data_IF_687846374084
#
_entry.id   IF_687846374084
#
_cell.length_a   1.000
_cell.length_b   1.000
_cell.length_c   1.000
_cell.angle_alpha   90.00
_cell.angle_beta   90.00
_cell.angle_gamma   90.00
#
_symmetry.space_group_name_H-M   'P 1'
#
loop_
_entity.id
_entity.type
_entity.pdbx_description
1 polymer ?
#
# COMPACT_ATOMS: atom_id res chain seq x y z
N UNK A 1 -60.27 20.27 1.53
CA UNK A 1 -59.45 21.37 1.71
C UNK A 1 -57.81 20.76 2.55
N UNK A 2 -56.72 21.08 1.70
CA UNK A 2 -55.23 20.16 2.26
C UNK A 2 -54.34 20.95 2.58
N UNK A 3 -54.30 20.94 3.88
CA UNK A 3 -53.29 21.78 4.76
C UNK A 3 -52.04 21.17 4.43
N UNK A 4 -50.94 21.82 3.46
CA UNK A 4 -49.75 21.86 3.49
C UNK A 4 -49.21 22.60 5.00
N UNK A 5 -48.11 21.32 5.21
CA UNK A 5 -47.33 21.72 6.55
C UNK A 5 -46.38 22.94 5.92
N UNK A 6 -46.26 23.60 6.81
CA UNK A 6 -45.66 24.84 6.92
C UNK A 6 -44.22 24.69 6.86
N UNK A 7 -43.24 25.45 5.79
CA UNK A 7 -42.05 25.36 6.04
C UNK A 7 -41.14 25.98 7.29
N UNK A 8 -40.41 25.08 8.21
CA UNK A 8 -40.42 26.17 9.21
C UNK A 8 -38.90 26.79 8.82
N UNK A 9 -39.45 28.26 9.46
CA UNK A 9 -38.04 29.03 9.35
C UNK A 9 -37.47 29.00 10.03
N UNK A 10 -35.90 29.59 9.41
CA UNK A 10 -34.65 29.44 10.47
C UNK A 10 -34.40 30.37 11.65
N UNK A 11 -34.86 29.51 12.97
CA UNK A 11 -34.92 30.51 14.17
C UNK A 11 -33.19 31.44 14.34
N UNK A 12 -33.89 32.40 14.67
CA UNK A 12 -33.32 33.42 14.86
C UNK A 12 -31.68 32.89 16.29
N UNK A 13 -30.83 33.96 15.93
CA UNK A 13 -29.59 33.18 16.02
C UNK A 13 -29.83 32.62 17.92
N UNK A 14 -29.91 33.23 18.57
CA UNK A 14 -30.43 33.36 20.38
C UNK A 14 -31.26 32.71 21.03
N UNK A 15 -32.43 32.21 20.34
CA UNK A 15 -33.22 31.26 20.63
C UNK A 15 -33.58 29.68 21.02
N UNK A 16 -33.99 29.16 22.24
CA UNK A 16 -34.25 28.06 22.55
C UNK A 16 -34.52 27.02 21.45
N UNK A 17 -35.08 27.25 20.30
CA UNK A 17 -35.33 26.89 19.15
C UNK A 17 -34.04 26.68 18.12
N UNK A 18 -33.21 27.55 18.18
CA UNK A 18 -32.01 27.77 17.60
C UNK A 18 -30.66 26.58 18.31
N UNK A 19 -30.96 26.36 19.67
CA UNK A 19 -30.31 25.19 20.68
C UNK A 19 -30.97 24.52 20.12
N UNK A 20 -31.89 23.96 19.98
CA UNK A 20 -32.63 22.86 20.03
C UNK A 20 -32.15 21.98 18.64
N UNK A 21 -31.87 22.93 17.44
CA UNK A 21 -31.89 22.93 15.73
C UNK A 21 -30.32 22.28 16.08
N UNK A 22 -29.10 22.80 16.69
CA UNK A 22 -28.37 22.83 16.55
C UNK A 22 -28.17 21.72 17.45
N UNK A 23 -28.55 21.05 18.39
CA UNK A 23 -28.16 19.64 18.78
C UNK A 23 -28.59 18.61 18.07
N UNK A 24 -30.43 19.16 17.46
CA UNK A 24 -30.72 18.06 16.27
C UNK A 24 -29.44 17.54 15.10
N UNK A 25 -29.03 18.73 14.46
CA UNK A 25 -27.56 18.65 13.35
C UNK A 25 -26.77 17.99 13.98
N UNK A 26 -26.36 18.10 15.21
CA UNK A 26 -25.16 17.39 16.11
C UNK A 26 -25.07 15.50 15.54
N UNK A 27 -26.54 15.59 16.61
CA UNK A 27 -27.01 14.17 16.49
C UNK A 27 -27.10 13.37 15.41
N UNK A 28 -27.73 14.06 14.40
CA UNK A 28 -27.86 13.76 12.80
C UNK A 28 -26.42 13.07 12.09
N UNK A 29 -25.39 14.27 12.59
CA UNK A 29 -23.86 13.84 12.42
C UNK A 29 -23.54 12.78 12.92
N UNK A 30 -23.45 12.46 14.44
CA UNK A 30 -23.11 11.35 14.77
C UNK A 30 -23.93 9.93 14.34
N UNK A 31 -25.17 10.11 14.02
CA UNK A 31 -26.12 9.19 13.60
C UNK A 31 -25.59 8.72 12.18
N UNK A 32 -24.71 9.64 11.41
CA UNK A 32 -24.46 9.00 10.00
C UNK A 32 -23.22 8.89 9.96
N UNK A 33 -22.50 8.77 10.98
CA UNK A 33 -20.85 8.43 11.68
C UNK A 33 -20.08 9.69 11.21
N UNK A 34 -20.51 10.69 10.85
CA UNK A 34 -19.84 12.21 10.63
C UNK A 34 -19.15 12.83 11.74
N UNK A 35 -18.21 11.70 12.67
CA UNK A 35 -17.41 12.16 13.96
C UNK A 35 -16.65 13.83 14.06
N UNK A 36 -15.97 13.48 13.11
CA UNK A 36 -14.93 14.86 12.50
C UNK A 36 -15.84 16.45 11.92
N UNK A 37 -17.38 16.23 11.19
CA UNK A 37 -17.84 17.41 11.24
C UNK A 37 -18.49 17.76 12.49
N UNK A 38 -18.84 16.44 13.09
CA UNK A 38 -19.51 16.63 14.49
C UNK A 38 -18.70 17.59 15.51
N UNK A 39 -17.69 17.53 15.53
CA UNK A 39 -16.78 18.39 16.32
C UNK A 39 -16.06 19.64 15.72
N UNK A 40 -15.81 19.30 14.42
CA UNK A 40 -15.55 20.62 14.13
C UNK A 40 -16.72 22.01 13.53
N UNK A 41 -18.45 21.12 13.89
CA UNK A 41 -19.30 22.41 13.57
C UNK A 41 -19.18 23.37 14.23
N UNK A 42 -18.99 23.51 15.87
CA UNK A 42 -19.09 25.07 16.58
C UNK A 42 -17.99 26.08 15.38
N UNK A 43 -16.80 25.30 15.48
CA UNK A 43 -15.79 26.61 14.50
C UNK A 43 -16.18 26.86 13.26
N UNK A 44 -17.14 26.20 12.48
CA UNK A 44 -17.09 26.42 10.92
C UNK A 44 -18.42 27.27 11.23
N UNK A 45 -19.55 27.15 12.16
CA UNK A 45 -20.62 27.64 12.02
C UNK A 45 -19.99 29.38 12.85
N UNK A 46 -19.21 29.73 13.45
CA UNK A 46 -18.94 30.78 13.93
C UNK A 46 -18.03 31.59 12.71
N UNK A 47 -16.55 30.56 12.05
CA UNK A 47 -16.56 31.20 11.05
C UNK A 47 -17.39 31.62 10.35
N UNK A 48 -18.37 31.27 9.37
CA UNK A 48 -19.51 31.26 8.61
C UNK A 48 -20.15 32.75 8.84
N UNK A 49 -20.82 32.85 10.45
CA UNK A 49 -21.06 33.99 10.76
C UNK A 49 -19.48 35.30 10.57
N UNK A 50 -18.73 35.12 11.07
CA UNK A 50 -17.33 36.25 11.15
C UNK A 50 -17.57 36.66 9.50
N UNK A 51 -17.81 35.65 8.57
CA UNK A 51 -17.26 35.64 7.26
C UNK A 51 -18.15 35.51 6.33
N UNK A 52 -19.44 35.96 6.66
CA UNK A 52 -21.01 36.08 6.11
C UNK A 52 -20.54 34.77 4.81
N UNK A 53 -20.19 33.74 5.44
CA UNK A 53 -20.46 32.23 4.31
C UNK A 53 -21.53 31.78 3.51
N UNK A 54 -22.39 31.75 2.47
CA UNK A 54 -23.51 31.49 2.20
C UNK A 54 -23.79 29.43 3.10
N UNK A 55 -24.94 29.48 3.27
CA UNK A 55 -25.43 28.21 3.45
C UNK A 55 -24.40 27.12 2.83
N UNK A 56 -24.54 26.91 1.78
CA UNK A 56 -23.67 26.01 1.02
C UNK A 56 -22.22 25.80 1.42
N UNK A 57 -21.46 26.88 0.87
CA UNK A 57 -20.31 27.33 1.64
C UNK A 57 -19.64 26.85 3.23
N UNK A 58 -20.45 26.99 3.54
CA UNK A 58 -20.98 26.42 5.42
C UNK A 58 -21.21 25.16 5.51
N UNK A 59 -21.64 24.10 4.82
CA UNK A 59 -22.23 22.90 4.48
C UNK A 59 -20.64 22.16 3.65
N UNK A 60 -20.21 22.76 2.68
CA UNK A 60 -19.30 22.49 2.09
C UNK A 60 -18.19 22.18 3.19
N UNK A 61 -17.66 23.21 3.22
CA UNK A 61 -16.62 23.54 4.40
C UNK A 61 -16.46 22.26 5.48
N UNK A 62 -17.82 22.11 6.52
CA UNK A 62 -17.87 21.25 7.13
C UNK A 62 -17.93 19.80 6.94
N UNK A 63 -18.58 19.48 5.89
CA UNK A 63 -18.12 18.00 5.26
C UNK A 63 -16.62 17.53 4.66
N UNK A 64 -16.15 18.89 3.99
CA UNK A 64 -15.06 19.17 3.29
C UNK A 64 -13.87 17.88 4.58
N UNK A 65 -14.02 18.40 5.83
CA UNK A 65 -13.16 18.12 7.18
C UNK A 65 -13.27 16.67 7.54
N UNK A 66 -14.76 16.26 7.24
CA UNK A 66 -15.05 14.66 7.50
C UNK A 66 -14.53 14.15 6.30
N UNK A 67 -14.68 14.54 5.22
CA UNK A 67 -14.16 13.75 4.02
C UNK A 67 -12.82 13.73 3.85
N UNK A 68 -11.56 14.56 4.49
CA UNK A 68 -10.17 14.72 4.79
C UNK A 68 -10.00 13.50 5.53
N UNK A 69 -10.86 14.04 6.57
CA UNK A 69 -10.50 12.74 7.99
C UNK A 69 -10.95 11.01 7.56
N UNK A 70 -11.76 11.00 6.72
CA UNK A 70 -12.56 9.94 6.26
C UNK A 70 -11.32 9.41 5.28
N UNK A 71 -10.76 10.23 4.51
CA UNK A 71 -9.82 9.33 3.61
C UNK A 71 -8.57 9.23 4.22
N UNK A 72 -8.30 10.38 5.38
CA UNK A 72 -6.65 9.91 6.14
C UNK A 72 -6.84 8.74 6.51
N UNK A 73 -8.28 8.55 7.33
CA UNK A 73 -7.98 7.00 8.28
C UNK A 73 -8.46 5.92 7.53
N UNK A 74 -8.88 5.89 5.89
CA UNK A 74 -8.85 4.85 4.84
C UNK A 74 -7.84 4.33 4.41
N UNK A 75 -6.93 5.35 4.15
CA UNK A 75 -5.22 5.27 3.64
C UNK A 75 -4.32 5.01 4.69
N UNK A 76 -4.66 5.22 6.25
CA UNK A 76 -4.06 4.78 7.36
C UNK A 76 -4.29 3.32 7.58
N UNK A 77 -5.32 2.82 7.37
CA UNK A 77 -5.96 1.80 7.37
C UNK A 77 -5.58 0.91 6.17
N UNK A 78 -5.25 0.87 4.96
CA UNK A 78 -4.36 0.26 3.41
C UNK A 78 -3.28 0.17 4.23
N UNK A 79 -2.21 1.59 4.29
CA UNK A 79 -1.23 1.14 4.77
C UNK A 79 -0.93 0.36 5.91
N UNK A 80 -1.54 0.19 6.85
CA UNK A 80 -1.38 -0.51 7.87
C UNK A 80 -1.36 -2.32 7.79
N UNK A 81 -2.51 -2.29 6.64
CA UNK A 81 -2.78 -3.64 6.26
C UNK A 81 -1.60 -4.10 5.30
N UNK A 82 -1.11 -3.10 4.70
CA UNK A 82 0.04 -3.39 3.49
C UNK A 82 1.28 -3.98 3.82
N UNK A 83 1.44 -3.50 4.97
CA UNK A 83 2.64 -4.72 5.93
C UNK A 83 3.91 -4.03 4.97
N UNK A 84 4.15 -3.28 4.72
CA UNK A 84 5.40 -2.93 3.89
C UNK A 84 6.59 -2.63 5.04
N UNK A 85 7.87 -3.59 4.58
CA UNK A 85 8.91 -3.32 5.61
C UNK A 85 9.42 -2.45 6.04
N UNK A 86 9.90 -1.26 4.43
CA UNK A 86 10.47 0.27 4.58
C UNK A 86 9.75 1.27 4.19
N UNK A 87 9.60 2.39 4.66
CA UNK A 87 9.07 3.85 4.17
C UNK A 87 9.39 4.32 2.82
N UNK A 88 10.56 3.30 2.12
CA UNK A 88 10.76 3.69 0.89
C UNK A 88 9.32 3.75 -0.42
N UNK A 89 10.14 5.37 -1.42
CA UNK A 89 8.68 5.72 -1.69
C UNK A 89 10.04 5.47 -3.59
N UNK A 90 9.26 5.70 -4.48
CA UNK A 90 9.74 5.90 -6.20
C UNK A 90 10.35 7.00 -6.56
N UNK A 91 10.02 8.07 -5.79
CA UNK A 91 11.31 8.99 -5.39
C UNK A 91 12.04 9.25 -4.94
N UNK A 92 12.68 8.32 -4.25
CA UNK A 92 13.79 7.99 -3.37
C UNK A 92 14.69 6.80 -3.98
N UNK A 93 14.42 6.41 -5.04
CA UNK A 93 14.94 5.37 -6.22
C UNK A 93 16.29 6.28 -6.72
N UNK A 94 17.47 5.46 -6.33
CA UNK A 94 18.68 5.77 -6.80
C UNK A 94 18.97 5.60 -8.35
N UNK A 95 17.88 6.26 -9.63
CA UNK A 95 18.18 5.49 -11.23
C UNK A 95 19.67 5.65 -11.51
N UNK A 96 20.64 6.37 -11.10
CA UNK A 96 21.78 6.62 -11.32
C UNK A 96 22.62 5.13 -11.24
N UNK A 97 22.21 4.61 -10.31
CA UNK A 97 22.47 3.40 -9.50
C UNK A 97 22.51 1.74 -9.85
N UNK A 98 20.66 2.51 -10.78
CA UNK A 98 20.78 1.07 -11.85
C UNK A 98 20.28 1.41 -12.92
N UNK A 99 21.53 1.67 -14.07
CA UNK A 99 21.21 2.44 -15.44
C UNK A 99 20.57 1.46 -16.36
N UNK A 100 20.53 0.09 -16.08
CA UNK A 100 19.28 -0.46 -16.95
C UNK A 100 18.00 -0.44 -16.96
N UNK A 101 17.59 0.55 -15.39
CA UNK A 101 16.10 0.17 -15.73
C UNK A 101 15.62 1.67 -16.50
N UNK A 102 14.34 1.45 -17.05
CA UNK A 102 13.58 3.05 -17.75
C UNK A 102 12.89 3.50 -16.86
N UNK A 103 12.85 4.48 -16.72
CA UNK A 103 12.47 5.36 -15.81
C UNK A 103 11.17 5.84 -16.31
N UNK A 104 11.06 5.70 -17.45
CA UNK A 104 10.00 6.28 -18.06
C UNK A 104 8.92 4.92 -17.53
N UNK A 105 9.62 3.51 -17.82
CA UNK A 105 8.52 2.88 -17.58
C UNK A 105 8.32 2.33 -16.00
N UNK A 106 8.92 2.81 -15.04
CA UNK A 106 8.83 2.51 -13.57
C UNK A 106 7.83 3.33 -13.38
N UNK A 107 7.94 5.01 -14.00
CA UNK A 107 6.64 5.92 -14.06
C UNK A 107 5.47 5.91 -14.31
N UNK A 108 5.50 5.15 -15.56
CA UNK A 108 3.85 4.42 -15.83
C UNK A 108 3.61 3.45 -14.50
N UNK A 109 4.40 2.07 -14.31
CA UNK A 109 3.98 1.47 -13.36
C UNK A 109 3.65 2.28 -12.06
N UNK A 110 4.20 3.58 -11.88
CA UNK A 110 4.11 3.82 -10.49
C UNK A 110 2.41 4.50 -10.73
N UNK A 111 2.01 4.52 -12.02
CA UNK A 111 0.39 5.10 -12.15
C UNK A 111 -0.86 3.94 -11.88
N UNK A 112 -0.28 2.80 -11.45
CA UNK A 112 -0.88 1.52 -10.97
C UNK A 112 -2.09 1.21 -11.89
N UNK A 113 -2.27 1.57 -13.55
CA UNK A 113 -2.95 1.34 -14.68
C UNK A 113 -2.74 -0.27 -15.00
N UNK A 114 -1.27 -0.89 -14.69
CA UNK A 114 -1.67 -2.23 -14.64
C UNK A 114 -2.38 -3.20 -13.82
N UNK A 115 -2.64 -2.60 -12.52
CA UNK A 115 -3.30 -3.52 -11.67
C UNK A 115 -4.94 -3.39 -12.20
N UNK A 116 -5.48 -2.49 -13.14
CA UNK A 116 -6.58 -2.32 -13.57
C UNK A 116 -6.99 -3.82 -14.96
N UNK A 117 -5.51 -4.16 -15.33
CA UNK A 117 -5.27 -5.00 -15.96
C UNK A 117 -4.87 -6.37 -15.83
N UNK A 118 -4.83 -6.21 -14.31
CA UNK A 118 -4.24 -7.39 -13.76
C UNK A 118 -3.12 -8.18 -14.44
N UNK A 119 -2.05 -7.33 -14.84
CA UNK A 119 -0.39 -7.33 -14.78
C UNK A 119 0.69 -7.56 -13.87
N UNK A 120 1.00 -8.72 -14.07
CA UNK A 120 2.17 -9.08 -12.76
C UNK A 120 3.24 -8.40 -12.89
N UNK A 121 4.33 -7.93 -12.11
CA UNK A 121 5.36 -7.46 -12.27
C UNK A 121 7.04 -8.30 -11.72
N UNK A 122 8.02 -8.91 -12.84
CA UNK A 122 8.48 -9.69 -11.84
C UNK A 122 9.97 -8.78 -11.58
N UNK A 123 10.68 -8.67 -10.17
CA UNK A 123 11.85 -7.96 -10.18
C UNK A 123 12.56 -9.29 -10.35
N UNK A 124 14.14 -9.89 -11.26
CA UNK A 124 15.11 -9.95 -10.80
C UNK A 124 16.27 -9.57 -10.96
N UNK A 125 17.04 -10.06 -10.12
CA UNK A 125 18.84 -9.30 -9.78
C UNK A 125 19.34 -9.91 -8.57
N UNK A 126 20.67 -9.57 -8.34
CA UNK A 126 21.63 -9.91 -6.93
C UNK A 126 21.11 -9.75 -6.29
N UNK A 127 21.04 -9.80 -5.07
CA UNK A 127 21.09 -9.14 -3.50
C UNK A 127 21.32 -7.42 -3.63
N UNK A 128 20.45 -6.68 -3.22
CA UNK A 128 20.78 -5.35 -2.65
C UNK A 128 20.62 -4.78 -3.74
N UNK A 129 20.40 -4.81 -5.32
CA UNK A 129 20.07 -4.08 -6.28
C UNK A 129 19.10 -3.09 -6.22
N UNK A 130 18.01 -3.08 -5.23
CA UNK A 130 16.97 -2.25 -5.39
C UNK A 130 15.11 -2.93 -5.52
N UNK A 131 15.41 -4.16 -5.92
CA UNK A 131 14.39 -5.04 -5.77
C UNK A 131 12.95 -4.79 -5.32
N UNK A 132 13.37 -4.87 -3.88
CA UNK A 132 12.28 -4.57 -2.41
C UNK A 132 12.21 -3.16 -2.92
N UNK A 133 13.04 -2.02 -2.97
CA UNK A 133 12.74 -1.01 -2.81
C UNK A 133 11.54 -0.61 -4.09
N UNK A 134 12.08 -0.70 -4.75
CA UNK A 134 10.85 -0.56 -5.89
C UNK A 134 9.49 -1.18 -5.68
N UNK A 135 9.02 -2.68 -5.72
CA UNK A 135 8.01 -3.23 -5.04
C UNK A 135 7.52 -2.45 -4.04
N UNK A 136 8.26 -2.34 -2.96
CA UNK A 136 7.63 -1.03 -1.80
C UNK A 136 7.16 0.22 -2.37
N UNK A 137 7.77 1.15 -3.25
CA UNK A 137 7.60 2.13 -4.17
C UNK A 137 5.94 1.95 -4.78
N UNK A 138 5.98 0.49 -5.61
CA UNK A 138 4.72 0.78 -6.39
C UNK A 138 3.61 0.50 -5.32
N UNK A 139 3.85 -0.69 -4.65
CA UNK A 139 2.63 -0.87 -3.60
C UNK A 139 2.55 0.54 -2.62
N UNK A 140 3.45 1.20 -2.78
CA UNK A 140 2.77 2.63 -1.58
C UNK A 140 2.19 3.53 -2.65
N UNK A 141 2.52 3.51 -4.12
CA UNK A 141 1.65 4.43 -4.99
C UNK A 141 0.56 3.78 -5.10
N UNK A 142 0.41 2.11 -5.07
CA UNK A 142 -0.82 1.72 -5.08
C UNK A 142 -1.86 2.22 -3.76
N UNK A 143 -1.49 1.61 -2.51
CA UNK A 143 -2.36 2.02 -1.34
C UNK A 143 -2.70 3.66 -1.67
N UNK A 144 -1.64 4.49 -1.83
CA UNK A 144 -2.04 5.94 -2.10
C UNK A 144 -3.14 6.34 -3.27
N UNK A 145 -3.25 4.90 -4.51
CA UNK A 145 -4.11 5.40 -5.34
C UNK A 145 -5.48 4.77 -5.09
N UNK A 146 -5.84 4.19 -3.97
CA UNK A 146 -6.80 3.72 -3.35
C UNK A 146 -6.99 2.03 -2.94
N UNK A 147 -5.69 1.53 -4.06
CA UNK A 147 -5.77 -0.20 -3.63
C UNK A 147 -5.73 -1.00 -2.35
N UNK A 148 -6.18 -1.96 -2.05
CA UNK A 148 -5.67 -2.80 -1.44
C UNK A 148 -4.34 -3.65 -1.51
N UNK A 149 -3.41 -3.15 -0.79
CA UNK A 149 -2.20 -4.23 -1.26
C UNK A 149 -1.53 -4.70 0.40
N UNK A 150 -0.92 -6.15 -0.51
CA UNK A 150 -0.38 -6.22 0.75
C UNK A 150 1.26 -7.07 0.29
N UNK A 151 1.45 -7.20 1.07
CA UNK A 151 3.42 -7.45 1.56
C UNK A 151 3.84 -8.63 2.13
N UNK A 152 4.37 -10.36 1.42
CA UNK A 152 4.66 -10.77 2.10
C UNK A 152 6.32 -11.21 1.69
N UNK A 153 6.48 -12.22 2.40
CA UNK A 153 8.10 -12.90 1.95
C UNK A 153 6.95 -14.36 1.51
N UNK A 154 7.86 -14.85 0.54
CA UNK A 154 7.71 -16.40 0.07
C UNK A 154 8.14 -17.18 1.29
N UNK A 155 8.59 -16.83 2.27
CA UNK A 155 8.54 -17.69 3.58
C UNK A 155 7.77 -17.49 4.27
N UNK A 156 7.19 -16.32 4.58
CA UNK A 156 6.24 -16.27 5.40
C UNK A 156 4.72 -16.71 5.05
N UNK A 157 4.53 -16.41 3.62
CA UNK A 157 3.39 -16.96 2.84
C UNK A 157 3.41 -18.97 3.08
N UNK A 158 4.46 -19.35 2.84
CA UNK A 158 4.39 -20.76 2.81
C UNK A 158 4.57 -20.95 4.44
N UNK A 159 4.72 -20.38 5.38
CA UNK A 159 4.50 -20.43 6.89
C UNK A 159 3.22 -20.30 7.49
N UNK A 160 2.30 -19.71 6.91
CA UNK A 160 1.03 -19.32 6.82
C UNK A 160 0.58 -20.33 6.62
N UNK A 161 0.46 -20.98 4.93
CA UNK A 161 0.00 -21.31 4.48
C UNK A 161 -0.37 -23.08 5.00
N UNK A 162 1.26 -23.00 5.83
CA UNK A 162 1.53 -24.38 6.16
C UNK A 162 0.91 -24.68 7.69
N UNK A 163 0.42 -23.74 8.64
CA UNK A 163 -0.07 -23.64 9.65
C UNK A 163 -1.87 -23.31 9.14
N UNK A 164 -2.28 -23.07 8.37
CA UNK A 164 -3.52 -23.03 7.90
C UNK A 164 -3.96 -24.28 7.53
N UNK A 165 -3.37 -25.01 6.73
CA UNK A 165 -3.42 -26.15 6.76
C UNK A 165 -3.65 -27.39 7.84
N UNK A 166 -2.87 -26.97 9.18
CA UNK A 166 -2.69 -28.05 10.38
C UNK A 166 -4.38 -27.28 11.02
N UNK A 167 -4.56 -26.33 10.68
CA UNK A 167 -5.67 -25.61 11.69
C UNK A 167 -6.85 -25.94 10.93
N UNK A 168 -6.99 -25.95 9.82
CA UNK A 168 -8.21 -26.16 8.73
C UNK A 168 -8.54 -24.98 8.39
N UNK A 169 -7.95 -24.16 8.50
CA UNK A 169 -8.34 -22.67 7.96
C UNK A 169 -7.49 -22.22 6.76
N UNK A 170 -7.50 -23.37 5.89
CA UNK A 170 -6.77 -23.42 4.34
C UNK A 170 -7.49 -22.37 3.15
N UNK A 171 -9.09 -22.54 3.49
CA UNK A 171 -9.60 -21.84 2.40
C UNK A 171 -9.63 -20.35 3.00
N UNK A 172 -9.74 -20.05 4.39
CA UNK A 172 -9.31 -18.72 4.88
C UNK A 172 -8.30 -17.70 4.63
N UNK A 173 -7.22 -18.78 4.69
CA UNK A 173 -5.84 -18.28 3.82
C UNK A 173 -5.66 -17.87 2.56
N UNK A 174 -6.25 -18.73 1.71
CA UNK A 174 -6.34 -18.42 0.29
C UNK A 174 -6.83 -17.37 -0.19
N UNK A 175 -8.41 -17.09 0.37
CA UNK A 175 -9.43 -15.73 0.24
C UNK A 175 -8.24 -14.32 0.57
N UNK A 176 -7.64 -14.80 1.57
CA UNK A 176 -6.54 -13.85 2.09
C UNK A 176 -5.78 -13.23 0.94
N UNK A 177 -5.09 -13.87 0.95
CA UNK A 177 -3.97 -13.83 -0.37
C UNK A 177 -4.78 -13.55 -1.55
N UNK A 178 -5.76 -13.51 -2.08
CA UNK A 178 -6.51 -13.59 -3.11
C UNK A 178 -7.31 -11.90 -2.87
N UNK A 179 -7.49 -11.25 -2.07
CA UNK A 179 -8.55 -10.90 -1.63
C UNK A 179 -7.68 -9.39 -1.92
N UNK A 180 -6.03 -8.91 -1.74
CA UNK A 180 -6.07 -7.48 -2.31
C UNK A 180 -5.72 -7.57 -3.67
N UNK A 181 -5.67 -6.51 -4.16
CA UNK A 181 -5.67 -6.09 -5.52
C UNK A 181 -4.07 -6.46 -6.14
N UNK A 182 -3.19 -5.78 -5.40
CA UNK A 182 -1.90 -6.07 -5.74
C UNK A 182 -1.00 -6.83 -4.51
N UNK A 183 -0.79 -8.03 -4.71
CA UNK A 183 0.41 -8.90 -3.77
C UNK A 183 1.63 -8.32 -4.07
N UNK A 184 2.36 -8.43 -3.08
CA UNK A 184 3.90 -8.71 -3.22
C UNK A 184 4.47 -9.67 -2.48
N UNK A 185 4.91 -10.98 -3.08
CA UNK A 185 6.26 -11.79 -2.83
C UNK A 185 7.43 -11.70 -2.81
N UNK A 186 8.12 -11.23 -1.83
CA UNK A 186 9.51 -10.72 -1.73
C UNK A 186 10.37 -12.27 -1.64
N UNK A 187 11.72 -11.93 -1.94
CA UNK A 187 12.60 -13.01 -1.66
C UNK A 187 12.27 -14.52 -2.28
N UNK A 188 11.77 -14.74 -3.12
CA UNK A 188 11.42 -16.11 -3.71
C UNK A 188 12.94 -16.49 -4.23
N UNK A 189 13.09 -17.75 -4.24
CA UNK A 189 14.25 -18.11 -4.72
C UNK A 189 15.42 -18.46 -3.73
N UNK A 190 15.67 -17.29 -1.99
CA UNK A 190 16.84 -17.86 -1.51
C UNK A 190 16.65 -19.23 -0.32
N UNK A 191 15.64 -20.14 -0.72
CA UNK A 191 15.86 -21.48 0.15
C UNK A 191 14.79 -21.77 -0.70
N UNK A 192 15.12 -23.64 -0.94
CA UNK A 192 14.41 -24.32 -1.56
C UNK A 192 13.00 -24.46 -0.64
N UNK A 193 12.19 -24.44 -1.35
CA UNK A 193 10.24 -24.53 -0.96
C UNK A 193 10.04 -25.81 -0.45
N UNK A 194 9.97 -26.35 0.72
CA UNK A 194 9.13 -27.64 1.10
C UNK A 194 7.93 -27.71 0.03
N UNK A 195 7.81 -28.90 -0.61
CA UNK A 195 6.69 -28.91 -1.68
C UNK A 195 5.14 -28.69 -1.44
N UNK A 196 4.80 -28.80 -0.20
CA UNK A 196 3.47 -28.22 0.26
C UNK A 196 3.45 -26.49 0.35
N UNK A 197 4.71 -25.38 0.32
CA UNK A 197 4.94 -24.69 0.37
C UNK A 197 4.54 -24.07 -1.10
N UNK A 198 5.48 -24.87 -2.08
CA UNK A 198 5.39 -24.73 -3.52
C UNK A 198 3.99 -24.97 -3.81
N UNK A 199 3.39 -25.68 -3.08
CA UNK A 199 1.79 -26.17 -3.49
C UNK A 199 0.41 -24.72 -3.10
N UNK A 200 0.97 -24.26 -1.81
CA UNK A 200 0.42 -23.14 -1.84
C UNK A 200 0.50 -22.12 -2.56
N UNK A 201 1.69 -21.47 -2.95
CA UNK A 201 2.15 -20.59 -3.86
C UNK A 201 1.45 -20.75 -5.09
N UNK A 202 1.94 -21.96 -5.65
CA UNK A 202 0.64 -22.11 -7.08
C UNK A 202 -0.94 -22.12 -6.68
N UNK A 203 -1.18 -22.25 -5.91
CA UNK A 203 -2.66 -21.98 -5.52
C UNK A 203 -2.58 -20.76 -5.01
N UNK A 204 -1.80 -19.92 -5.02
CA UNK A 204 -2.62 -18.45 -4.79
C UNK A 204 -2.08 -17.50 -5.81
N UNK A 205 -1.05 -17.97 -6.76
CA UNK A 205 -1.10 -17.87 -8.24
C UNK A 205 -2.09 -18.03 -9.16
N UNK A 206 -2.56 -18.88 -8.90
CA UNK A 206 -3.65 -19.41 -9.92
C UNK A 206 -4.92 -18.49 -9.37
N UNK A 207 -5.27 -18.60 -8.45
CA UNK A 207 -6.50 -17.80 -7.73
C UNK A 207 -6.69 -16.21 -8.19
N UNK A 208 -5.30 -15.85 -8.49
CA UNK A 208 -5.21 -14.35 -8.93
C UNK A 208 -5.06 -14.14 -10.65
N UNK A 209 -4.33 -15.11 -10.81
CA UNK A 209 -4.33 -15.46 -12.96
C UNK A 209 -5.56 -14.86 -13.15
N UNK A 210 -5.06 -13.47 -13.64
CA UNK A 210 -6.46 -12.44 -14.80
C UNK A 210 -7.22 -11.97 -14.04
N UNK A 211 -7.11 -11.73 -12.64
CA UNK A 211 -8.26 -11.00 -11.77
C UNK A 211 -7.42 -10.10 -10.76
N UNK A 212 -6.22 -10.02 -9.90
CA UNK A 212 -5.39 -9.49 -9.40
C UNK A 212 -3.75 -9.65 -9.65
N UNK A 213 -3.12 -8.19 -9.70
CA UNK A 213 -1.67 -8.66 -9.86
C UNK A 213 -1.02 -8.97 -8.80
N UNK A 214 0.43 -9.64 -9.19
CA UNK A 214 1.39 -9.75 -8.07
C UNK A 214 2.63 -9.46 -8.74
N UNK A 215 3.23 -8.82 -7.57
CA UNK A 215 4.58 -8.42 -7.96
C UNK A 215 5.68 -9.72 -7.17
N UNK A 216 6.45 -10.19 -7.96
CA UNK A 216 7.78 -11.09 -7.07
C UNK A 216 8.94 -11.17 -7.59
N UNK A 217 9.76 -10.51 -6.50
CA UNK A 217 11.26 -10.44 -6.54
C UNK A 217 12.04 -11.56 -5.70
N UNK A 218 12.62 -12.03 -7.04
CA UNK A 218 13.35 -13.01 -7.04
C UNK A 218 15.08 -13.10 -7.23
N UNK A 219 15.98 -13.35 -6.97
CA UNK A 219 17.26 -13.33 -7.04
C UNK A 219 18.09 -14.38 -8.32
N UNK A 220 16.54 -15.48 -8.57
CA UNK A 220 16.82 -16.82 -9.32
C UNK A 220 15.84 -16.30 -10.80
N UNK A 221 16.56 -16.52 -11.74
CA UNK A 221 16.41 -16.42 -13.07
C UNK A 221 15.26 -16.99 -13.57
N UNK A 222 14.46 -17.13 -14.32
CA UNK A 222 12.78 -17.66 -14.47
C UNK A 222 13.23 -19.40 -14.98
N UNK A 223 14.37 -19.58 -15.53
CA UNK A 223 14.80 -21.13 -15.68
C UNK A 223 14.64 -21.84 -14.76
N UNK A 224 15.51 -21.08 -13.70
CA UNK A 224 15.81 -21.74 -12.48
C UNK A 224 15.05 -22.43 -10.98
N UNK A 225 13.51 -21.71 -11.68
CA UNK A 225 12.34 -22.19 -10.74
C UNK A 225 11.77 -23.55 -10.95
N UNK A 226 12.70 -24.43 -11.34
CA UNK A 226 12.01 -25.52 -11.37
C UNK A 226 12.65 -26.62 -10.22
N UNK A 227 13.73 -25.53 -9.85
CA UNK A 227 14.69 -26.61 -8.44
C UNK A 227 14.28 -25.10 -7.39
N UNK A 228 14.12 -24.21 -7.08
CA UNK A 228 13.70 -23.36 -6.32
C UNK A 228 12.32 -23.97 -5.90
N UNK A 229 11.23 -24.45 -6.68
CA UNK A 229 10.01 -25.38 -6.43
C UNK A 229 10.39 -27.09 -6.09
N UNK A 230 11.20 -27.12 -6.20
CA UNK A 230 11.09 -28.66 -6.00
C UNK A 230 10.58 -30.00 -7.32
N UNK A 231 9.63 -29.17 -8.25
CA UNK A 231 9.04 -29.68 -8.95
C UNK A 231 8.63 -28.83 -10.23
N UNK A 232 9.60 -28.98 -11.76
CA UNK A 232 9.23 -28.75 -12.72
C UNK A 232 8.12 -28.58 -13.53
N UNK A 233 7.56 -29.31 -13.07
CA UNK A 233 5.88 -29.33 -13.96
C UNK A 233 4.73 -28.12 -13.32
N UNK A 234 4.74 -28.59 -12.15
CA UNK A 234 4.49 -27.38 -10.74
C UNK A 234 5.26 -25.77 -11.11
N UNK A 235 6.38 -25.60 -11.24
CA UNK A 235 7.08 -24.45 -11.73
C UNK A 235 7.30 -23.59 -13.58
N UNK A 236 6.51 -24.86 -14.36
CA UNK A 236 6.22 -24.35 -15.68
C UNK A 236 4.67 -23.92 -15.40
N UNK A 237 3.88 -24.34 -14.96
CA UNK A 237 2.53 -24.00 -14.73
C UNK A 237 2.53 -22.73 -14.03
N UNK A 238 2.95 -22.83 -12.88
CA UNK A 238 3.40 -21.39 -12.47
C UNK A 238 3.49 -20.31 -12.69
N UNK A 239 4.48 -20.37 -13.97
CA UNK A 239 5.38 -19.09 -14.62
C UNK A 239 4.67 -18.72 -15.76
N UNK A 240 3.81 -20.05 -16.49
CA UNK A 240 3.14 -20.10 -17.37
C UNK A 240 1.96 -18.74 -17.07
N UNK A 241 1.46 -19.00 -16.13
CA UNK A 241 0.21 -17.90 -15.79
C UNK A 241 0.77 -17.10 -14.61
N UNK A 242 2.40 -16.81 -14.35
CA UNK A 242 2.83 -15.42 -13.76
C UNK A 242 3.30 -14.55 -14.75
N UNK A 243 3.98 -15.38 -16.15
CA UNK A 243 4.18 -14.44 -17.58
C UNK A 243 3.52 -13.87 -17.84
N UNK A 244 2.49 -14.80 -18.67
CA UNK A 244 1.31 -13.99 -20.00
C UNK A 244 0.80 -13.09 -19.64
N UNK A 245 0.55 -12.50 -18.54
CA UNK A 245 0.50 -11.25 -18.80
C UNK A 245 1.74 -10.36 -17.39
N UNK A 246 3.04 -10.40 -18.12
CA UNK A 246 4.12 -9.20 -16.94
C UNK A 246 4.69 -8.51 -17.84
N UNK A 247 5.07 -7.75 -16.46
CA UNK A 247 6.69 -6.73 -17.21
C UNK A 247 7.96 -7.38 -16.16
N UNK A 248 8.57 -7.69 -16.84
CA UNK A 248 9.56 -8.58 -16.50
C UNK A 248 11.18 -7.41 -16.15
N UNK A 249 11.13 -7.26 -15.24
CA UNK A 249 12.38 -6.04 -15.37
C UNK A 249 13.76 -6.76 -14.24
N UNK A 250 14.87 -6.42 -15.10
CA UNK A 250 15.81 -7.24 -15.00
C UNK A 250 16.98 -5.98 -14.10
N UNK A 251 16.90 -6.06 -13.20
CA UNK A 251 18.21 -5.05 -12.41
C UNK A 251 19.36 -5.44 -11.88
N UNK A 252 20.54 -4.94 -12.51
CA UNK A 252 21.86 -5.19 -12.13
C UNK A 252 22.42 -4.06 -11.56
N UNK A 253 23.44 -3.74 -11.42
CA UNK A 253 24.38 -3.00 -10.51
C UNK A 253 24.73 -3.70 -9.33
N UNK A 254 25.74 -2.31 -8.73
CA UNK A 254 26.41 -2.38 -7.35
C UNK A 254 25.28 -2.72 -6.60
N UNK A 255 25.51 -3.32 -5.12
CA UNK A 255 24.80 -3.35 -4.03
C UNK A 255 24.56 -2.21 -3.37
N UNK A 256 23.58 -1.58 -2.83
CA UNK A 256 23.26 -0.80 -2.50
C UNK A 256 23.25 -0.55 -0.74
N UNK A 257 23.29 -1.73 -0.21
CA UNK A 257 23.72 -2.33 1.02
C UNK A 257 25.10 -2.39 1.52
N UNK A 258 25.76 -2.29 -0.04
CA UNK A 258 27.35 -2.68 0.43
C UNK A 258 27.69 -1.47 0.43
N UNK A 259 27.44 -0.29 -0.42
CA UNK A 259 27.60 1.01 -0.62
C UNK A 259 27.47 1.86 0.48
N UNK A 260 25.95 1.99 1.21
CA UNK A 260 25.73 2.21 2.89
C UNK A 260 26.47 2.02 3.59
N UNK A 261 26.93 0.66 3.48
CA UNK A 261 27.78 -0.09 4.56
C UNK A 261 29.40 0.65 4.49
N UNK A 262 29.71 0.70 3.41
CA UNK A 262 31.51 1.60 2.87
C UNK A 262 30.77 2.30 3.14
N UNK A 263 30.15 3.59 3.03
CA UNK A 263 29.92 4.72 2.93
C UNK A 263 29.77 5.00 4.43
N UNK A 264 28.93 4.31 5.61
CA UNK A 264 29.26 4.60 7.20
C UNK A 264 30.60 4.16 7.57
N UNK A 265 31.07 3.27 7.46
CA UNK A 265 32.74 2.65 7.73
C UNK A 265 33.63 3.82 7.19
N UNK A 266 33.65 3.99 6.08
CA UNK A 266 34.40 5.42 6.14
C UNK A 266 34.31 6.63 7.17
N UNK A 267 33.15 7.20 6.71
CA UNK A 267 32.54 8.38 7.93
C UNK A 267 32.82 8.09 9.37
N UNK A 268 32.61 6.76 9.68
CA UNK A 268 33.40 6.36 11.27
C UNK A 268 34.71 6.66 11.14
N UNK A 269 35.45 6.32 9.87
CA UNK A 269 37.20 6.50 10.00
C UNK A 269 37.71 7.66 9.99
N UNK A 270 36.72 8.45 8.86
CA UNK A 270 37.20 9.96 9.39
C UNK A 270 36.81 10.70 10.74
N UNK A 271 35.72 10.22 11.51
CA UNK A 271 35.24 10.76 12.74
C UNK A 271 36.78 10.23 14.05
N UNK A 272 36.56 9.23 13.91
CA UNK A 272 38.13 8.36 14.83
C UNK A 272 39.36 8.95 14.51
N UNK A 273 39.57 9.22 12.96
CA UNK A 273 40.42 9.81 12.41
C UNK A 273 40.78 11.62 12.61
N UNK A 274 40.24 12.25 13.07
CA UNK A 274 39.52 13.86 12.99
C UNK A 274 40.67 14.28 13.98
N UNK A 275 41.53 14.91 14.19
CA UNK A 275 42.26 15.80 15.08
C UNK A 275 41.44 16.13 16.34
N UNK A 276 41.44 15.90 17.08
CA UNK A 276 41.15 16.54 18.72
C UNK A 276 41.44 18.24 18.29
N UNK A 277 40.59 18.80 18.44
CA UNK A 277 40.80 20.26 18.45
C UNK A 277 40.95 20.12 20.17
N UNK A 278 42.37 21.44 19.82
CA UNK A 278 42.97 21.42 21.19
C UNK A 278 41.77 22.79 21.67
N UNK A 279 40.80 22.04 23.06
CA UNK A 279 40.10 22.93 24.31
C UNK A 279 40.97 24.20 24.50
N UNK A 280 40.53 25.42 23.59
CA UNK A 280 40.63 27.01 24.32
C UNK A 280 40.02 27.31 25.27
#
# INVERSE_FOLDING_TARGET
MNTTPAADAVPAPNTPAAASLYQRLRGHLAVLKLHDAAEALPAVLDRAQKTNLSMTATLEELLAIEVDATEARRLAGRLRFACLPTPASLEDFDYDAAPSLDRKLIAELGTCRYLESATNILLIGPPGVGKTHLSVGLARAAVHAGYRTYFTTAADLAARCHRAAIEGRWATTMRFFAGPTLLIIDELGYLPLPGEAASALFQVVAQRYLKTSIIVNTNRSVGEWGEVLGDTTVAAAMLDRLLHRSVVLNLDGDSYRLRDHHARAENLRKATTAPRQPLQ
#
